data_IF_030269374114
#
_entry.id   IF_030269374114
#
_cell.length_a   1.000
_cell.length_b   1.000
_cell.length_c   1.000
_cell.angle_alpha   90.00
_cell.angle_beta   90.00
_cell.angle_gamma   90.00
#
_symmetry.space_group_name_H-M   'P 1'
#
loop_
_entity.id
_entity.type
_entity.pdbx_description
1 polymer ?
#
# COMPACT_ATOMS: atom_id res chain seq x y z
N UNK A 1 19.37 6.25 17.62
CA UNK A 1 19.64 7.10 16.31
C UNK A 1 18.25 7.64 15.18
N UNK A 2 18.30 9.05 15.13
CA UNK A 2 17.08 9.19 14.32
C UNK A 2 17.31 8.71 13.17
N UNK A 3 16.53 7.88 12.42
CA UNK A 3 16.44 7.70 10.96
C UNK A 3 16.45 8.84 10.06
N UNK A 4 17.27 8.51 9.21
CA UNK A 4 17.49 9.71 7.80
C UNK A 4 16.25 10.07 7.19
N UNK A 5 15.72 10.64 7.17
CA UNK A 5 14.15 10.84 6.81
C UNK A 5 14.62 11.06 4.62
N UNK A 6 15.55 11.26 4.28
CA UNK A 6 15.69 11.04 2.94
C UNK A 6 16.08 10.07 2.99
N UNK A 7 16.40 9.16 3.37
CA UNK A 7 16.72 7.66 3.41
C UNK A 7 14.97 6.47 2.88
N UNK A 8 14.33 7.38 4.16
CA UNK A 8 12.99 6.52 4.40
C UNK A 8 11.86 7.55 2.76
N UNK A 9 11.99 8.98 2.63
CA UNK A 9 11.38 9.24 1.35
C UNK A 9 12.14 8.60 0.21
N UNK A 10 13.45 7.54 -0.53
CA UNK A 10 13.51 7.02 -1.12
C UNK A 10 12.88 5.70 -1.21
N UNK A 11 12.71 5.00 0.43
CA UNK A 11 12.42 3.94 0.60
C UNK A 11 11.21 4.06 -0.11
N UNK A 12 9.91 5.04 0.22
CA UNK A 12 8.49 5.23 -0.22
C UNK A 12 8.55 5.27 -1.66
N UNK A 13 9.50 5.85 -1.89
CA UNK A 13 9.24 6.44 -3.73
C UNK A 13 9.42 5.24 -4.62
N UNK A 14 10.69 4.05 -3.79
CA UNK A 14 10.74 3.06 -4.52
C UNK A 14 9.75 1.87 -4.64
N UNK A 15 9.27 1.96 -3.06
CA UNK A 15 8.29 1.18 -2.85
C UNK A 15 6.85 1.21 -3.82
N UNK A 16 6.78 2.48 -4.11
CA UNK A 16 5.78 3.13 -4.48
C UNK A 16 6.10 2.88 -6.06
N UNK A 17 6.81 2.64 -6.72
CA UNK A 17 7.34 2.52 -7.71
C UNK A 17 7.18 0.74 -7.84
N UNK A 18 7.27 0.12 -7.37
CA UNK A 18 7.27 -0.86 -7.05
C UNK A 18 5.84 -1.66 -6.91
N UNK A 19 4.85 -1.08 -6.74
CA UNK A 19 3.44 -1.35 -6.68
C UNK A 19 2.74 -1.10 -8.79
N UNK A 20 3.43 -0.37 -8.67
CA UNK A 20 3.71 0.50 -10.19
C UNK A 20 4.05 -0.65 -11.16
N UNK A 21 5.22 -1.21 -10.57
CA UNK A 21 5.71 -2.58 -11.60
C UNK A 21 4.91 -3.39 -11.78
N UNK A 22 4.16 -3.59 -10.70
CA UNK A 22 3.00 -4.69 -10.65
C UNK A 22 3.60 -6.34 -10.63
N UNK A 23 4.88 -6.18 -9.45
CA UNK A 23 5.23 -7.77 -9.07
C UNK A 23 5.92 -7.58 -7.81
N UNK A 24 4.98 -8.56 -7.57
CA UNK A 24 4.70 -8.92 -5.78
C UNK A 24 6.03 -9.12 -5.07
N UNK A 25 7.58 -9.86 -5.76
CA UNK A 25 8.46 -9.70 -5.21
C UNK A 25 9.23 -8.41 -5.46
N UNK A 26 8.89 -7.24 -5.94
CA UNK A 26 9.70 -6.05 -5.84
C UNK A 26 8.72 -5.55 -4.77
N UNK A 27 7.88 -5.44 -4.69
CA UNK A 27 6.90 -4.91 -3.32
C UNK A 27 7.19 -5.15 -1.96
N UNK A 28 7.44 -7.05 -2.21
CA UNK A 28 8.13 -7.42 -0.77
C UNK A 28 9.27 -6.82 -0.66
N UNK A 29 10.64 -7.11 -1.54
CA UNK A 29 11.88 -6.59 -1.08
C UNK A 29 11.86 -5.14 -0.58
N UNK A 30 11.07 -4.40 -0.55
CA UNK A 30 11.18 -3.06 0.47
C UNK A 30 10.67 -3.28 2.27
N UNK A 31 10.48 -4.83 2.36
CA UNK A 31 10.38 -5.04 3.83
C UNK A 31 11.15 -5.97 4.11
N UNK A 32 11.25 -6.06 5.60
CA UNK A 32 12.39 -7.34 6.38
C UNK A 32 11.73 -8.42 5.64
N UNK A 33 12.53 -9.24 5.82
CA UNK A 33 12.22 -11.20 5.38
C UNK A 33 11.69 -11.39 6.52
N UNK A 34 10.52 -12.04 5.73
CA UNK A 34 8.83 -12.52 6.61
C UNK A 34 8.21 -11.08 6.76
N UNK A 35 8.23 -10.05 6.15
CA UNK A 35 7.60 -8.95 6.49
C UNK A 35 6.29 -9.25 6.72
N UNK A 36 5.06 -8.70 6.95
CA UNK A 36 4.06 -8.67 7.44
C UNK A 36 3.31 -7.68 7.18
N UNK A 37 1.55 -7.23 6.87
CA UNK A 37 1.03 -6.28 7.04
C UNK A 37 -0.20 -6.64 7.03
N UNK A 38 -0.82 -5.85 7.86
CA UNK A 38 -2.18 -6.34 8.44
C UNK A 38 -3.19 -4.83 7.81
N UNK A 39 -4.70 -5.70 7.06
CA UNK A 39 -5.07 -4.40 6.24
C UNK A 39 -6.42 -4.52 6.89
N UNK A 40 -6.81 -2.86 7.18
CA UNK A 40 -7.83 -2.78 7.85
C UNK A 40 -8.35 -3.65 9.61
N UNK A 41 -7.49 -3.31 10.42
CA UNK A 41 -7.00 -4.00 11.48
C UNK A 41 -7.60 -5.79 11.86
N UNK A 42 -7.42 -6.59 10.14
CA UNK A 42 -7.58 -7.93 10.32
C UNK A 42 -6.34 -8.79 10.55
N UNK A 43 -6.22 -9.79 10.41
CA UNK A 43 -4.90 -10.44 10.58
C UNK A 43 -3.43 -10.35 9.92
N UNK A 44 -2.34 -9.91 10.74
CA UNK A 44 -1.40 -10.22 9.67
C UNK A 44 -1.25 -10.97 8.17
N UNK A 45 -0.47 -10.61 7.32
CA UNK A 45 -0.57 -11.51 6.20
C UNK A 45 0.74 -11.13 5.49
N UNK A 46 1.66 -12.42 4.76
CA UNK A 46 2.36 -12.07 4.01
C UNK A 46 2.92 -10.47 3.41
N UNK A 47 3.65 -9.85 3.21
CA UNK A 47 3.20 -8.58 2.50
C UNK A 47 3.40 -8.76 1.18
N UNK A 48 4.20 -10.50 0.08
CA UNK A 48 4.13 -10.80 -0.74
C UNK A 48 3.07 -10.98 -1.42
N UNK A 49 2.26 -11.92 -0.79
CA UNK A 49 0.85 -12.59 -0.47
C UNK A 49 -0.33 -11.62 -0.78
N UNK A 50 -0.52 -10.51 -0.43
CA UNK A 50 -1.38 -9.65 -0.29
C UNK A 50 -1.12 -8.32 -1.59
N UNK A 51 0.32 -8.38 -2.06
CA UNK A 51 0.68 -7.52 -3.21
C UNK A 51 0.29 -8.53 -4.30
N UNK A 52 0.25 -9.72 -4.61
CA UNK A 52 0.13 -10.68 -5.29
C UNK A 52 -1.54 -10.43 -5.45
N UNK A 53 -2.33 -10.49 -4.47
CA UNK A 53 -3.85 -10.57 -4.18
C UNK A 53 -4.18 -9.10 -4.99
N UNK A 54 -3.62 -8.30 -4.68
CA UNK A 54 -4.23 -6.89 -5.18
C UNK A 54 -3.59 -6.85 -6.64
N UNK A 55 -2.69 -7.09 -7.15
CA UNK A 55 -2.15 -7.70 -8.32
C UNK A 55 -3.51 -8.02 -9.26
N UNK A 56 -3.60 -8.85 -8.70
CA UNK A 56 -4.26 -10.05 -9.16
C UNK A 56 -5.87 -9.42 -9.75
N UNK A 57 -6.03 -9.00 -8.62
CA UNK A 57 -7.09 -8.29 -8.11
C UNK A 57 -7.29 -7.18 -9.61
N UNK A 58 -6.17 -6.21 -9.95
CA UNK A 58 -6.23 -5.25 -10.50
C UNK A 58 -4.94 -5.34 -11.61
N UNK A 59 -5.49 -5.69 -12.32
CA UNK A 59 -3.90 -5.83 -13.28
C UNK A 59 -3.25 -4.74 -13.95
N UNK A 60 -3.69 -3.88 -14.01
CA UNK A 60 -3.20 -2.30 -14.56
C UNK A 60 -3.10 -1.56 -13.10
N UNK A 61 -3.23 -2.10 -11.88
CA UNK A 61 -2.60 -0.96 -10.90
C UNK A 61 -1.77 -0.19 -11.08
N UNK A 62 -1.91 0.99 -10.58
CA UNK A 62 -1.02 2.10 -10.02
C UNK A 62 -1.62 2.81 -8.85
N UNK A 63 -0.43 2.92 -7.87
CA UNK A 63 -0.44 3.88 -6.51
C UNK A 63 0.58 4.52 -6.97
N UNK A 64 -0.14 5.93 -6.40
CA UNK A 64 0.46 7.29 -6.35
C UNK A 64 0.54 7.42 -4.43
N UNK A 65 1.79 8.06 -4.43
CA UNK A 65 1.95 8.48 -3.00
C UNK A 65 1.71 9.83 -2.88
N UNK A 66 0.83 10.02 -1.91
CA UNK A 66 0.22 11.55 -1.62
C UNK A 66 0.92 12.36 -0.32
N UNK A 67 1.39 11.74 0.11
CA UNK A 67 2.21 12.16 1.44
C UNK A 67 3.17 11.22 2.26
N UNK A 68 3.53 11.98 3.19
CA UNK A 68 4.48 10.95 4.11
C UNK A 68 4.83 11.94 4.95
N UNK A 69 4.25 11.36 6.20
CA UNK A 69 4.36 11.88 7.91
C UNK A 69 5.40 11.13 8.46
N UNK A 70 6.37 11.95 9.69
CA UNK A 70 7.09 11.30 9.87
C UNK A 70 6.71 11.62 11.64
N UNK A 71 6.21 10.97 12.28
CA UNK A 71 5.71 10.76 13.91
C UNK A 71 6.75 10.79 14.99
N UNK A 72 6.64 11.42 15.95
CA UNK A 72 6.88 11.62 16.75
C UNK A 72 7.90 9.99 17.69
N UNK A 73 7.09 9.12 17.69
CA UNK A 73 7.33 8.07 18.13
C UNK A 73 8.38 7.12 16.83
N UNK A 74 8.45 7.87 15.71
CA UNK A 74 9.54 7.03 15.08
C UNK A 74 9.24 6.14 13.61
N UNK A 75 7.13 5.94 14.12
CA UNK A 75 6.96 5.38 12.80
C UNK A 75 6.63 6.53 11.60
N UNK A 76 6.08 6.05 10.93
CA UNK A 76 5.58 6.65 9.42
C UNK A 76 4.74 6.62 9.03
N UNK A 77 3.87 7.56 8.26
CA UNK A 77 2.64 7.19 8.12
C UNK A 77 2.73 7.51 6.68
N UNK A 78 2.48 6.59 6.03
CA UNK A 78 2.54 6.58 4.25
C UNK A 78 1.15 6.69 3.57
N UNK A 79 0.75 7.78 3.06
CA UNK A 79 -0.19 8.04 2.02
C UNK A 79 -0.60 7.36 0.97
N UNK A 80 -1.18 7.24 0.47
CA UNK A 80 -1.28 6.43 -0.68
C UNK A 80 -2.84 6.34 -1.34
N UNK A 81 -2.65 6.49 -3.20
CA UNK A 81 -3.92 6.47 -3.52
C UNK A 81 -3.62 5.58 -4.62
N UNK A 82 -5.03 4.26 -4.86
CA UNK A 82 -4.54 3.47 -6.02
C UNK A 82 -6.23 3.56 -6.53
N UNK A 83 -5.38 3.15 -7.89
CA UNK A 83 -6.15 3.41 -9.27
C UNK A 83 -5.92 1.55 -9.74
N UNK A 84 -7.04 1.38 -10.72
CA UNK A 84 -7.22 0.43 -11.34
C UNK A 84 -8.80 -0.31 -11.73
N UNK A 85 -8.62 -0.88 -12.56
CA UNK A 85 -9.38 -2.17 -13.26
C UNK A 85 -9.68 -3.05 -12.68
N UNK A 86 -10.85 -3.59 -12.04
CA UNK A 86 -11.24 -4.84 -11.29
C UNK A 86 -11.34 -5.72 -12.54
N UNK A 87 -10.57 -6.65 -11.87
CA UNK A 87 -10.61 -8.06 -13.28
C UNK A 87 -11.72 -8.76 -13.02
N UNK A 88 -12.39 -8.93 -12.02
CA UNK A 88 -13.51 -9.29 -11.60
C UNK A 88 -14.61 -8.49 -12.46
N UNK A 89 -14.95 -7.57 -11.94
CA UNK A 89 -16.15 -6.52 -12.32
C UNK A 89 -16.07 -5.76 -13.51
N UNK A 90 -15.05 -5.47 -13.75
CA UNK A 90 -14.62 -4.81 -15.08
C UNK A 90 -14.88 -3.00 -14.62
N UNK A 91 -15.23 -2.48 -13.33
CA UNK A 91 -15.30 -1.21 -12.88
C UNK A 91 -14.24 -0.68 -12.60
N UNK A 92 -13.57 0.80 -12.59
CA UNK A 92 -12.65 1.56 -12.41
C UNK A 92 -12.91 1.72 -11.08
N UNK A 93 -11.75 1.69 -10.21
CA UNK A 93 -11.70 2.38 -8.33
C UNK A 93 -10.84 3.17 -8.55
N UNK A 94 -10.83 4.24 -7.47
CA UNK A 94 -9.74 4.88 -7.33
C UNK A 94 -9.94 5.25 -5.46
N UNK A 95 -9.28 4.68 -5.16
CA UNK A 95 -9.28 4.09 -3.25
C UNK A 95 -7.78 4.61 -2.86
N UNK A 96 -8.36 6.18 -1.96
CA UNK A 96 -7.44 6.79 -0.92
C UNK A 96 -6.86 5.94 0.15
N UNK A 97 -6.06 5.19 0.88
CA UNK A 97 -5.59 4.85 2.17
C UNK A 97 -3.73 5.41 3.13
N UNK A 98 -3.79 4.77 3.72
CA UNK A 98 -2.52 5.19 4.45
C UNK A 98 -2.46 3.83 5.15
N UNK A 99 -0.90 3.68 5.16
CA UNK A 99 0.11 2.82 6.09
C UNK A 99 0.87 3.05 7.19
N UNK A 100 0.79 2.80 8.15
CA UNK A 100 2.18 2.95 9.34
C UNK A 100 2.82 2.35 9.61
N UNK A 101 4.11 2.33 9.02
CA UNK A 101 5.08 1.92 8.93
C UNK A 101 6.31 1.71 10.26
N UNK A 102 6.32 0.48 10.81
CA UNK A 102 7.67 0.36 11.47
C UNK A 102 8.94 -0.03 10.86
N UNK A 103 9.72 1.02 11.01
CA UNK A 103 10.98 1.29 9.86
C UNK A 103 12.30 0.06 11.04
N UNK A 104 12.67 -0.87 10.14
CA UNK A 104 14.01 -1.86 11.51
C UNK A 104 15.30 -1.12 10.90
N UNK A 105 16.11 -1.38 11.51
CA UNK A 105 17.52 -0.83 11.84
C UNK A 105 18.35 -0.86 10.22
N UNK A 106 18.13 -2.03 9.44
CA UNK A 106 18.50 -1.84 8.25
C UNK A 106 17.60 -1.01 7.13
N UNK A 107 16.54 0.06 7.91
CA UNK A 107 16.21 0.85 6.92
C UNK A 107 14.65 0.03 6.13
N UNK A 108 14.42 -1.35 6.02
CA UNK A 108 12.79 -1.48 5.35
C UNK A 108 12.22 -1.96 6.43
N UNK A 109 10.66 -1.82 5.82
CA UNK A 109 9.61 -1.94 6.60
C UNK A 109 9.55 -3.04 7.56
N UNK A 110 9.82 -2.65 8.80
CA UNK A 110 9.61 -4.19 9.60
C UNK A 110 7.89 -4.68 9.65
N UNK A 111 7.08 -3.43 9.65
CA UNK A 111 5.65 -4.35 9.63
C UNK A 111 4.71 -2.86 8.84
N UNK A 112 4.01 -3.13 8.67
CA UNK A 112 3.07 -2.46 8.33
C UNK A 112 1.39 -2.52 8.23
N UNK A 113 0.46 -1.39 8.58
CA UNK A 113 -0.46 -1.69 8.60
C UNK A 113 -1.46 -0.46 7.97
N UNK A 114 -2.55 -1.25 7.12
CA UNK A 114 -3.08 -0.80 5.92
C UNK A 114 -4.24 -0.15 6.58
N UNK A 115 -4.93 1.05 6.05
CA UNK A 115 -6.04 1.52 6.12
C UNK A 115 -6.86 1.98 4.85
N UNK A 116 -8.01 1.68 4.66
CA UNK A 116 -8.76 2.56 3.98
C UNK A 116 -10.42 2.46 3.94
N UNK A 117 -11.23 2.75 3.20
CA UNK A 117 -12.77 2.84 3.73
C UNK A 117 -13.12 1.61 3.02
N UNK A 118 -13.49 0.50 3.51
CA UNK A 118 -13.62 -0.82 3.06
C UNK A 118 -15.15 -0.81 2.06
N UNK A 119 -15.89 0.25 3.52
CA UNK A 119 -17.15 0.77 2.36
C UNK A 119 -17.56 1.38 0.88
N UNK A 120 -16.43 2.02 0.67
CA UNK A 120 -16.69 3.13 -0.65
C UNK A 120 -15.48 2.41 -1.13
N UNK A 121 -14.49 1.26 -0.91
CA UNK A 121 -14.05 0.76 -1.98
C UNK A 121 -14.59 -0.89 -2.44
N UNK A 122 -16.26 -0.97 -1.73
CA UNK A 122 -16.93 -2.27 -1.69
C UNK A 122 -17.76 -1.84 -3.05
N UNK A 123 -18.29 -0.52 -2.87
CA UNK A 123 -19.32 0.68 -3.80
C UNK A 123 -18.61 0.25 -5.01
N UNK A 124 -17.40 1.17 -5.16
CA UNK A 124 -16.16 1.28 -6.43
C UNK A 124 -16.54 -0.37 -7.27
N UNK A 125 -16.25 -1.32 -6.40
CA UNK A 125 -16.05 -2.59 -6.99
C UNK A 125 -17.30 -2.80 -7.72
N UNK A 126 -18.91 -2.38 -7.33
CA UNK A 126 -19.84 -2.71 -7.77
C UNK A 126 -20.39 -1.65 -9.36
N UNK A 127 -20.04 -0.85 -8.45
CA UNK A 127 -20.70 1.01 -9.17
C UNK A 127 -19.30 2.43 -9.84
N UNK A 128 -18.52 1.46 -9.65
CA UNK A 128 -17.45 2.47 -10.52
C UNK A 128 -16.86 3.22 -9.65
N UNK A 129 -16.03 4.86 -10.27
CA UNK A 129 -15.44 5.70 -8.87
C UNK A 129 -17.01 6.68 -8.85
N UNK A 130 -17.19 6.92 -10.03
CA UNK A 130 -18.54 8.16 -9.75
C UNK A 130 -19.78 7.35 -9.51
N UNK A 131 -20.68 7.90 -8.38
CA UNK A 131 -22.06 8.19 -8.45
C UNK A 131 -22.71 8.30 -9.04
N UNK A 132 -22.76 8.33 -10.02
CA UNK A 132 -23.25 9.04 -11.17
C UNK A 132 -25.30 8.46 -10.88
N UNK A 133 -26.16 8.64 -10.80
CA UNK A 133 -27.06 8.19 -10.32
C UNK A 133 -27.95 8.44 -11.58
#
# INVERSE_FOLDING_TARGET
>A
MARDRRQIEQLARAYTEAWCSRDSARVAAHYVAGGMIAVNGGDEAAIAEVAEAFIAAFPDIEVFMDDLDFRQDGSVEYRWTFTGTSAESGESVRVPGYEEWTIAPNGLIAQSRGYYDQAEYDRQLQHGIDQTT
#
